data_IF_222142047000
#
_entry.id   IF_222142047000
#
_cell.length_a   1.000
_cell.length_b   1.000
_cell.length_c   1.000
_cell.angle_alpha   90.00
_cell.angle_beta   90.00
_cell.angle_gamma   90.00
#
_symmetry.space_group_name_H-M   'P 1'
#
loop_
_entity.id
_entity.type
_entity.pdbx_description
1 polymer ?
#
# COMPACT_ATOMS: atom_id res chain seq x y z
N UNK A 1 -13.93 3.88 6.23
CA UNK A 1 -13.56 3.44 4.87
C UNK A 1 -12.43 2.39 5.64
N UNK A 2 -11.98 1.39 5.15
CA UNK A 2 -10.86 0.90 5.26
C UNK A 2 -9.51 0.85 4.17
N UNK A 3 -8.32 1.20 4.40
CA UNK A 3 -7.10 1.91 3.91
C UNK A 3 -6.35 0.66 3.77
N UNK A 4 -5.76 0.71 2.69
CA UNK A 4 -4.41 -0.46 2.87
C UNK A 4 -3.60 -0.07 1.24
N UNK A 5 -1.97 -0.17 1.75
CA UNK A 5 -0.80 -0.34 0.58
C UNK A 5 -0.55 -1.32 0.18
N UNK A 6 -0.16 -1.24 -1.01
CA UNK A 6 0.01 -2.70 -1.92
C UNK A 6 1.59 -2.27 -2.68
N UNK A 7 2.57 -2.66 -2.17
CA UNK A 7 3.32 -2.63 -3.21
C UNK A 7 4.03 -3.64 -4.07
N UNK A 8 4.27 -3.32 -5.59
CA UNK A 8 3.99 -3.74 -6.89
C UNK A 8 5.39 -3.57 -7.32
N UNK A 9 6.39 -4.49 -7.53
CA UNK A 9 8.19 -3.79 -8.24
C UNK A 9 8.42 -5.29 -8.74
N UNK A 10 9.64 -5.04 -9.52
CA UNK A 10 10.42 -6.38 -10.00
C UNK A 10 11.06 -6.81 -8.95
N UNK A 11 10.72 -8.36 -8.43
CA UNK A 11 11.43 -9.10 -8.17
C UNK A 11 12.14 -10.22 -8.88
N UNK A 12 13.31 -9.93 -8.32
CA UNK A 12 14.42 -11.08 -9.51
C UNK A 12 14.46 -12.09 -8.49
N UNK A 13 13.25 -13.35 -9.05
CA UNK A 13 13.72 -14.66 -8.00
C UNK A 13 14.93 -15.31 -9.20
N UNK A 14 15.64 -16.45 -8.42
CA UNK A 14 16.53 -17.41 -8.71
C UNK A 14 15.95 -18.18 -9.12
N UNK A 15 15.49 -19.16 -10.50
CA UNK A 15 14.63 -20.52 -10.40
C UNK A 15 15.43 -21.81 -10.82
N UNK A 16 15.08 -22.75 -9.80
CA UNK A 16 15.94 -23.56 -10.25
C UNK A 16 15.70 -24.53 -12.17
N UNK A 17 17.07 -24.95 -12.48
CA UNK A 17 16.52 -25.38 -14.32
C UNK A 17 17.44 -26.67 -14.09
N UNK A 18 17.19 -26.93 -15.03
CA UNK A 18 17.69 -28.66 -15.44
C UNK A 18 18.99 -28.44 -16.38
N UNK A 19 20.34 -29.19 -15.92
CA UNK A 19 21.28 -29.49 -16.86
C UNK A 19 22.13 -30.63 -16.79
N UNK A 20 22.46 -30.57 -17.80
CA UNK A 20 23.42 -32.08 -18.08
C UNK A 20 24.86 -31.66 -16.75
N UNK A 21 24.97 -33.15 -16.59
CA UNK A 21 26.30 -33.38 -15.62
C UNK A 21 27.40 -32.94 -16.50
N UNK A 22 28.44 -32.45 -16.13
CA UNK A 22 29.20 -31.95 -14.73
C UNK A 22 28.41 -30.61 -14.49
N UNK A 23 27.47 -29.56 -15.20
CA UNK A 23 27.70 -28.37 -15.68
C UNK A 23 26.80 -27.86 -14.51
N UNK A 24 27.39 -26.57 -14.22
CA UNK A 24 26.54 -25.70 -13.31
C UNK A 24 25.81 -24.74 -13.84
N UNK A 25 24.74 -23.99 -14.52
CA UNK A 25 24.40 -23.36 -14.50
C UNK A 25 24.49 -22.32 -13.79
N UNK A 26 25.05 -20.97 -14.38
CA UNK A 26 25.15 -19.61 -13.30
C UNK A 26 24.29 -18.92 -14.17
N UNK A 27 23.69 -17.80 -13.56
CA UNK A 27 22.44 -17.15 -13.52
C UNK A 27 22.98 -15.72 -13.15
N UNK A 28 22.67 -14.07 -14.11
CA UNK A 28 23.07 -13.26 -13.45
C UNK A 28 21.86 -12.75 -12.32
N UNK A 29 21.51 -12.88 -11.35
CA UNK A 29 20.49 -12.28 -10.88
C UNK A 29 20.62 -10.66 -10.75
N UNK A 30 19.30 -9.60 -11.36
CA UNK A 30 19.47 -8.28 -11.24
C UNK A 30 18.96 -8.15 -9.52
N UNK A 31 19.56 -7.53 -9.02
CA UNK A 31 19.04 -6.94 -8.11
C UNK A 31 18.52 -5.54 -8.03
N UNK A 32 17.65 -4.91 -8.99
CA UNK A 32 16.99 -3.71 -9.11
C UNK A 32 15.73 -4.07 -8.45
N UNK A 33 15.75 -2.98 -7.17
CA UNK A 33 14.53 -2.61 -6.66
C UNK A 33 13.48 -1.23 -7.18
N UNK A 34 13.04 -1.81 -8.29
CA UNK A 34 11.72 -0.56 -8.82
C UNK A 34 10.45 -1.17 -8.26
N UNK A 35 10.00 -0.10 -7.92
CA UNK A 35 8.63 -0.03 -6.87
C UNK A 35 7.58 0.89 -7.45
N UNK A 36 6.67 0.54 -7.17
CA UNK A 36 5.32 1.42 -7.24
C UNK A 36 4.39 1.15 -6.29
N UNK A 37 3.28 1.67 -5.54
CA UNK A 37 2.57 1.40 -4.55
C UNK A 37 0.89 2.11 -4.95
N UNK A 38 0.32 1.25 -4.62
CA UNK A 38 -0.95 1.24 -5.06
C UNK A 38 -1.59 1.16 -3.66
N UNK A 39 -2.40 2.71 -3.37
CA UNK A 39 -3.11 2.49 -2.23
C UNK A 39 -4.33 2.81 -2.74
N UNK A 40 -5.43 1.95 -1.67
CA UNK A 40 -6.63 1.69 -1.61
C UNK A 40 -7.50 1.71 -0.79
N UNK A 41 -8.31 2.39 -0.89
CA UNK A 41 -9.67 2.82 0.67
C UNK A 41 -11.30 2.10 0.12
N UNK A 42 -11.49 1.42 0.84
CA UNK A 42 -12.76 0.90 0.46
C UNK A 42 -13.86 1.06 1.56
N UNK A 43 -14.88 1.86 0.94
CA UNK A 43 -16.65 2.05 1.95
C UNK A 43 -16.64 1.09 2.29
N UNK A 44 -17.59 0.55 2.84
CA UNK A 44 -18.32 -0.75 4.06
C UNK A 44 -19.86 -0.25 4.02
N UNK A 45 -20.10 1.16 3.74
CA UNK A 45 -21.59 1.17 3.96
C UNK A 45 -21.15 0.92 2.64
N UNK A 46 -20.91 1.41 1.45
CA UNK A 46 -21.55 1.36 -0.13
C UNK A 46 -20.52 0.63 -1.18
N UNK A 47 -19.36 -0.37 0.04
CA UNK A 47 -18.69 -0.92 -1.43
C UNK A 47 -17.83 -0.02 -2.44
N UNK A 48 -17.88 0.69 -2.14
CA UNK A 48 -17.18 2.19 -3.00
C UNK A 48 -15.64 1.86 -2.69
N UNK A 49 -14.44 1.68 -3.91
CA UNK A 49 -13.36 1.98 -3.84
C UNK A 49 -12.37 3.16 -4.28
N UNK A 50 -12.07 3.81 -4.05
CA UNK A 50 -10.93 4.79 -3.75
C UNK A 50 -9.97 4.36 -4.04
N UNK A 51 -8.79 4.39 -5.10
CA UNK A 51 -7.76 3.88 -5.48
C UNK A 51 -6.78 4.80 -6.11
N UNK A 52 -5.16 5.11 -5.69
CA UNK A 52 -4.20 5.89 -6.74
C UNK A 52 -3.04 5.00 -6.74
N UNK A 53 -2.57 5.09 -7.54
CA UNK A 53 -0.76 4.54 -7.67
C UNK A 53 0.59 5.53 -7.88
N UNK A 54 1.34 5.46 -6.61
CA UNK A 54 2.00 6.84 -6.54
C UNK A 54 3.10 5.71 -6.38
N UNK A 55 4.48 6.80 -6.50
CA UNK A 55 5.83 6.11 -7.02
C UNK A 55 6.43 5.63 -6.19
N UNK A 56 6.03 5.96 -4.81
CA UNK A 56 6.74 5.96 -3.22
C UNK A 56 5.52 5.78 -1.77
N UNK A 57 6.30 5.13 -0.93
CA UNK A 57 5.31 5.30 0.22
C UNK A 57 6.00 6.01 1.47
N UNK A 58 5.33 7.90 1.39
CA UNK A 58 5.86 8.77 2.62
C UNK A 58 4.75 9.21 3.13
N UNK A 59 4.86 10.45 3.67
CA UNK A 59 4.07 11.12 4.13
C UNK A 59 3.02 12.48 3.02
N UNK A 60 4.30 12.48 2.59
CA UNK A 60 3.75 13.39 0.69
C UNK A 60 2.24 12.13 -0.14
N UNK A 61 3.06 11.61 -0.41
CA UNK A 61 2.45 10.66 -0.71
C UNK A 61 0.70 10.21 -0.22
N UNK A 62 0.86 10.35 0.94
CA UNK A 62 -0.42 9.96 1.64
C UNK A 62 -1.19 10.76 2.02
N UNK A 63 -1.00 12.19 2.04
CA UNK A 63 -1.53 13.62 2.00
C UNK A 63 -2.54 13.79 0.57
N UNK A 64 -1.59 13.29 -0.28
CA UNK A 64 -2.39 13.12 -2.23
C UNK A 64 -3.42 12.28 -2.15
N UNK A 65 -3.33 10.96 -1.25
CA UNK A 65 -3.94 10.18 -1.26
C UNK A 65 -5.44 10.66 -0.58
N UNK A 66 -5.08 11.25 0.81
CA UNK A 66 -6.46 11.93 1.58
C UNK A 66 -6.89 13.39 0.49
N UNK A 67 -6.27 13.65 0.18
CA UNK A 67 -6.79 15.14 -0.54
C UNK A 67 -7.68 14.50 -1.67
N UNK A 68 -7.82 13.31 -2.48
CA UNK A 68 -7.84 12.66 -2.85
C UNK A 68 -9.28 12.27 -2.84
N UNK A 69 -9.31 11.34 -1.71
CA UNK A 69 -10.63 10.82 -1.30
C UNK A 69 -11.50 12.02 -0.91
N UNK A 70 -10.92 12.91 -0.19
CA UNK A 70 -11.90 14.01 0.41
C UNK A 70 -12.53 14.77 -1.32
N UNK A 71 -11.33 14.90 -2.01
CA UNK A 71 -12.33 15.62 -2.97
C UNK A 71 -13.74 14.57 -4.12
N UNK A 72 -13.54 13.52 -3.53
CA UNK A 72 -14.41 12.44 -3.96
C UNK A 72 -15.17 12.41 -3.43
N UNK A 73 -15.51 12.72 -1.93
CA UNK A 73 -16.81 12.55 -0.86
C UNK A 73 -16.73 13.54 -0.33
N UNK A 74 -16.72 14.99 -0.87
CA UNK A 74 -17.05 15.85 -0.65
C UNK A 74 -18.11 16.63 0.71
N UNK A 75 -19.32 15.63 1.07
CA UNK A 75 -20.17 16.04 1.53
C UNK A 75 -20.42 14.50 2.75
N UNK A 76 -19.31 13.93 3.20
CA UNK A 76 -19.21 12.47 3.58
C UNK A 76 -18.23 12.95 4.39
N UNK A 77 -18.21 12.63 5.55
CA UNK A 77 -17.10 12.94 7.08
C UNK A 77 -16.77 11.12 7.31
N UNK A 78 -15.67 10.80 6.59
CA UNK A 78 -14.84 9.85 6.34
C UNK A 78 -13.56 9.49 7.68
N UNK A 79 -13.85 8.82 8.00
CA UNK A 79 -13.27 7.82 9.03
C UNK A 79 -12.70 6.74 8.38
N UNK A 80 -11.46 6.93 8.27
CA UNK A 80 -10.35 6.44 8.01
C UNK A 80 -9.31 5.45 8.76
N UNK A 81 -9.84 3.84 8.68
CA UNK A 81 -8.85 3.04 9.41
C UNK A 81 -8.06 2.40 9.15
N UNK A 82 -6.13 2.74 9.63
CA UNK A 82 -4.92 2.71 8.96
C UNK A 82 -4.72 1.61 9.64
N UNK A 83 -3.54 0.89 9.61
CA UNK A 83 -2.83 -0.50 9.88
C UNK A 83 -1.81 0.52 10.72
N UNK A 84 -1.03 1.74 10.89
CA UNK A 84 -0.49 2.22 11.92
C UNK A 84 1.29 2.12 11.62
N UNK A 85 1.31 1.38 10.60
CA UNK A 85 2.50 1.72 9.93
C UNK A 85 3.67 2.82 10.23
N UNK A 86 4.83 3.17 10.42
CA UNK A 86 5.36 4.29 10.84
C UNK A 86 4.97 5.64 10.13
N UNK A 87 4.57 5.50 8.71
CA UNK A 87 4.66 6.72 7.68
C UNK A 87 2.88 7.05 7.73
N UNK A 88 2.11 5.95 8.31
CA UNK A 88 1.09 6.83 8.87
C UNK A 88 0.21 7.49 10.38
N UNK A 89 1.98 7.99 10.94
CA UNK A 89 1.90 8.82 12.13
C UNK A 89 3.20 9.60 12.39
N UNK A 90 3.21 9.87 11.09
CA UNK A 90 3.79 11.99 11.17
C UNK A 90 2.99 12.65 11.39
N UNK A 91 3.54 13.82 12.60
CA UNK A 91 2.84 14.74 12.76
C UNK A 91 2.36 15.78 11.69
N UNK A 92 2.77 15.34 10.30
CA UNK A 92 2.41 16.30 9.07
C UNK A 92 1.07 16.54 8.24
N UNK A 93 0.83 14.90 8.68
CA UNK A 93 -0.69 14.53 7.84
C UNK A 93 -1.83 15.30 8.45
N UNK A 94 -2.53 16.55 7.70
CA UNK A 94 -3.25 17.49 8.24
C UNK A 94 -4.52 16.45 8.32
N UNK A 95 -5.31 16.23 9.92
CA UNK A 95 -6.23 15.52 9.87
C UNK A 95 -7.62 15.97 9.78
N UNK A 96 -8.16 17.24 9.88
CA UNK A 96 -8.91 18.40 9.59
C UNK A 96 -10.09 17.20 8.47
N UNK A 97 -9.80 16.67 7.14
CA UNK A 97 -9.92 15.57 6.20
C UNK A 97 -10.48 14.50 6.63
N UNK A 98 -10.53 14.31 7.33
CA UNK A 98 -10.35 12.21 7.58
C UNK A 98 -10.28 12.72 9.00
N UNK A 99 -11.38 12.87 10.23
CA UNK A 99 -10.82 12.23 11.39
C UNK A 99 -10.14 10.56 11.18
N UNK A 100 -8.96 10.15 11.05
CA UNK A 100 -8.28 9.14 11.23
C UNK A 100 -8.04 8.88 12.57
N UNK A 101 -9.17 7.88 12.96
CA UNK A 101 -9.62 7.42 14.03
C UNK A 101 -8.19 6.48 14.09
N UNK A 102 -7.52 6.21 14.81
CA UNK A 102 -6.21 5.33 14.82
C UNK A 102 -7.11 4.06 15.83
N UNK A 103 -7.69 3.11 15.21
CA UNK A 103 -8.09 1.66 15.13
C UNK A 103 -6.94 0.89 15.19
N UNK A 104 -6.29 0.71 16.45
CA UNK A 104 -5.39 -0.54 16.43
C UNK A 104 -6.13 -2.02 16.41
N UNK A 105 -6.56 -2.31 15.01
CA UNK A 105 -7.04 -3.45 14.55
C UNK A 105 -5.67 -4.10 14.53
N UNK A 106 -6.23 -4.97 15.28
CA UNK A 106 -4.60 -6.26 15.63
C UNK A 106 -5.03 -7.44 14.84
N UNK A 107 -6.23 -7.09 13.62
CA UNK A 107 -6.25 -8.56 13.43
C UNK A 107 -5.65 -9.06 11.35
N UNK A 108 -5.19 -10.21 11.92
CA UNK A 108 -4.20 -10.36 11.11
C UNK A 108 -5.34 -11.02 9.80
N UNK A 109 -6.49 -11.55 9.76
CA UNK A 109 -7.10 -11.62 8.31
C UNK A 109 -7.68 -10.55 7.71
N UNK A 110 -7.34 -9.27 8.07
CA UNK A 110 -8.20 -8.14 7.06
C UNK A 110 -6.92 -7.32 5.93
N UNK A 111 -5.87 -7.56 6.16
CA UNK A 111 -4.55 -7.54 6.07
C UNK A 111 -4.49 -8.19 4.42
N UNK A 112 -4.48 -7.41 3.12
CA UNK A 112 -4.50 -8.09 1.90
C UNK A 112 -2.57 -7.59 1.68
N UNK A 113 -1.96 -8.05 2.55
CA UNK A 113 -0.58 -8.16 2.37
C UNK A 113 -0.10 -9.09 1.37
N UNK A 114 -0.04 -9.11 0.14
CA UNK A 114 0.28 -10.05 -1.18
C UNK A 114 1.76 -10.46 -0.32
N UNK A 115 2.24 -11.50 -0.24
CA UNK A 115 3.16 -11.68 0.20
C UNK A 115 4.05 -12.13 -1.34
#
# INVERSE_FOLDING_TARGET
>A
MFQDEARFGRVSDTRRCWCPKPIRPLCQAIITQEYVYAYAAVSVADGELDTLILPQVNSDCMQLFLDEVASRHPNDRIVLALDGAGWHCSHTLNPDIARASKIRVNLPEIHFSSR
#
